data_IF_698599525773
#
_entry.id   IF_698599525773
#
_cell.length_a   1.000
_cell.length_b   1.000
_cell.length_c   1.000
_cell.angle_alpha   90.00
_cell.angle_beta   90.00
_cell.angle_gamma   90.00
#
_symmetry.space_group_name_H-M   'P 1'
#
loop_
_entity.id
_entity.type
_entity.pdbx_description
1 polymer ?
#
# COMPACT_ATOMS: atom_id res chain seq x y z
N UNK A 1 16.07 -13.05 -7.05
CA UNK A 1 16.14 -12.05 -7.85
C UNK A 1 14.89 -11.82 -8.41
N UNK A 2 14.79 -10.42 -8.84
CA UNK A 2 13.31 -9.87 -9.44
C UNK A 2 13.62 -10.86 -11.48
N UNK A 3 12.01 -10.64 -11.63
CA UNK A 3 12.23 -11.68 -12.76
C UNK A 3 11.98 -10.76 -13.60
N UNK A 4 12.62 -10.90 -15.04
CA UNK A 4 12.65 -10.18 -16.32
C UNK A 4 11.32 -9.30 -16.66
N UNK A 5 10.07 -9.45 -16.57
CA UNK A 5 8.99 -8.59 -16.31
C UNK A 5 9.44 -7.80 -15.25
N UNK A 6 9.71 -7.86 -13.98
CA UNK A 6 9.73 -7.19 -13.32
C UNK A 6 10.48 -5.87 -13.44
N UNK A 7 11.80 -6.03 -14.47
CA UNK A 7 12.23 -4.78 -14.91
C UNK A 7 11.87 -4.31 -16.15
N UNK A 8 11.31 -4.58 -16.85
CA UNK A 8 10.42 -4.20 -17.93
C UNK A 8 9.02 -3.19 -17.88
N UNK A 9 8.43 -4.26 -17.08
CA UNK A 9 7.00 -3.88 -16.73
C UNK A 9 6.56 -3.83 -17.76
N UNK A 10 5.12 -3.61 -17.60
CA UNK A 10 3.88 -3.42 -18.77
C UNK A 10 2.66 -2.37 -18.20
N UNK A 11 2.14 -1.72 -19.23
CA UNK A 11 1.16 -0.64 -19.36
C UNK A 11 -0.33 -1.33 -19.85
N UNK A 12 -1.25 -1.04 -18.82
CA UNK A 12 -2.70 -1.22 -18.79
C UNK A 12 -2.67 -0.12 -20.12
N UNK A 13 -3.81 -1.02 -20.69
CA UNK A 13 -4.67 0.17 -21.66
C UNK A 13 -5.61 1.14 -21.18
N UNK A 14 -5.35 2.32 -20.64
CA UNK A 14 -5.91 2.80 -20.23
C UNK A 14 -5.79 4.36 -19.89
N UNK A 15 -6.35 5.25 -19.94
CA UNK A 15 -5.79 6.90 -19.04
C UNK A 15 -6.09 7.37 -17.75
N UNK A 16 -5.59 7.55 -17.18
CA UNK A 16 -5.55 8.12 -15.99
C UNK A 16 -6.73 9.46 -15.75
N UNK A 17 -7.72 8.92 -15.14
CA UNK A 17 -9.18 10.41 -14.76
C UNK A 17 -8.75 11.46 -13.41
N UNK A 18 -8.35 10.71 -12.55
CA UNK A 18 -8.27 11.60 -11.71
C UNK A 18 -6.81 12.94 -11.26
N UNK A 19 -6.62 13.32 -10.31
CA UNK A 19 -5.83 14.38 -10.82
C UNK A 19 -4.96 14.21 -9.30
N UNK A 20 -3.50 14.87 -9.78
CA UNK A 20 -2.43 15.54 -8.85
C UNK A 20 -3.13 16.53 -8.02
N UNK A 21 -2.85 16.42 -6.18
CA UNK A 21 -3.15 16.64 -5.19
C UNK A 21 -2.18 16.57 -4.28
N UNK A 22 -2.13 17.14 -2.64
CA UNK A 22 -1.75 16.77 -1.81
C UNK A 22 -2.22 16.51 -0.32
N UNK A 23 -1.72 15.09 0.07
CA UNK A 23 -1.95 14.67 1.27
C UNK A 23 -0.81 14.96 2.44
N UNK A 24 -1.57 15.10 3.16
CA UNK A 24 -0.57 16.24 4.28
C UNK A 24 0.44 16.93 3.49
N UNK A 25 2.00 16.62 3.20
CA UNK A 25 2.97 17.08 3.21
C UNK A 25 3.17 16.32 1.51
N UNK A 26 2.45 15.14 1.72
CA UNK A 26 3.09 14.13 0.15
C UNK A 26 2.69 14.67 -0.95
N UNK A 27 3.17 14.91 -1.98
CA UNK A 27 2.29 14.59 -3.43
C UNK A 27 1.52 13.27 -3.49
N UNK A 28 0.44 13.54 -3.77
CA UNK A 28 -0.75 12.59 -4.21
C UNK A 28 -1.36 12.64 -5.61
N UNK A 29 -1.97 11.22 -6.09
CA UNK A 29 -3.00 10.93 -7.73
C UNK A 29 -4.00 10.98 -6.26
N UNK A 30 -5.24 11.47 -6.66
CA UNK A 30 -6.69 11.21 -6.53
C UNK A 30 -7.77 11.45 -7.24
N UNK A 31 -8.62 10.23 -7.02
CA UNK A 31 -9.92 9.77 -8.02
C UNK A 31 -10.88 9.69 -7.21
N UNK A 32 -12.14 9.61 -8.03
CA UNK A 32 -13.45 9.76 -7.37
C UNK A 32 -13.90 10.82 -6.43
N UNK A 33 -15.26 10.52 -5.67
CA UNK A 33 -15.90 11.78 -5.72
C UNK A 33 -16.60 11.52 -4.09
N UNK A 34 -16.74 10.37 -3.40
CA UNK A 34 -17.54 10.05 -2.33
C UNK A 34 -16.70 11.06 -1.38
N UNK A 35 -17.83 11.30 -0.49
CA UNK A 35 -17.39 11.84 0.73
C UNK A 35 -17.48 11.49 2.16
N UNK A 36 -17.83 9.94 1.63
CA UNK A 36 -18.30 8.80 3.17
C UNK A 36 -17.00 7.84 3.35
N UNK A 37 -16.34 7.13 2.17
CA UNK A 37 -15.56 6.37 1.97
C UNK A 37 -14.27 6.71 1.10
N UNK A 38 -13.21 6.69 1.79
CA UNK A 38 -11.70 6.74 1.62
C UNK A 38 -10.92 5.33 1.25
N UNK A 39 -10.35 5.46 0.52
CA UNK A 39 -8.92 4.46 -0.04
C UNK A 39 -7.73 4.70 -0.22
N UNK A 40 -6.52 4.31 1.05
CA UNK A 40 -4.99 4.91 1.18
C UNK A 40 -4.67 3.76 0.55
N UNK A 41 -3.97 4.13 -0.60
CA UNK A 41 -3.32 3.10 -1.40
C UNK A 41 -1.64 3.48 -0.85
N UNK A 42 -1.18 1.89 -0.60
CA UNK A 42 0.29 2.22 0.09
C UNK A 42 1.30 1.64 -1.14
N UNK A 43 1.84 1.87 -1.73
CA UNK A 43 2.91 1.23 -3.19
C UNK A 43 3.84 0.81 -3.01
N UNK A 44 4.77 -0.25 -3.73
CA UNK A 44 5.98 -0.48 -3.78
C UNK A 44 6.83 0.61 -3.76
N UNK A 45 7.91 -0.13 -4.18
CA UNK A 45 9.22 0.54 -3.76
C UNK A 45 9.63 1.27 -5.63
N UNK A 46 8.82 1.00 -6.46
CA UNK A 46 9.29 0.86 -8.01
C UNK A 46 9.22 2.83 -8.34
N UNK A 47 10.18 3.09 -9.14
CA UNK A 47 10.06 4.82 -9.23
C UNK A 47 9.26 5.44 -10.91
N UNK A 48 9.14 6.52 -10.43
CA UNK A 48 8.48 7.45 -9.02
C UNK A 48 6.69 6.80 -9.58
N UNK A 49 6.41 6.73 -8.09
CA UNK A 49 4.62 6.15 -8.18
C UNK A 49 4.35 6.94 -9.14
N UNK A 50 3.62 8.08 -8.70
CA UNK A 50 3.07 8.90 -9.38
C UNK A 50 3.33 9.00 -10.67
N UNK A 51 4.42 8.42 -11.59
CA UNK A 51 4.31 8.65 -13.02
C UNK A 51 4.57 7.00 -13.67
N UNK A 52 3.99 6.48 -12.36
CA UNK A 52 3.66 4.96 -13.23
C UNK A 52 2.26 4.89 -13.71
N UNK A 53 1.87 4.68 -14.61
CA UNK A 53 0.18 4.57 -15.53
C UNK A 53 -0.73 3.50 -14.68
N UNK A 54 -0.39 2.49 -14.71
CA UNK A 54 -0.96 1.56 -13.65
C UNK A 54 -1.36 1.43 -12.75
N UNK A 55 -0.49 2.18 -11.46
CA UNK A 55 -1.37 2.63 -10.75
C UNK A 55 -2.69 3.42 -10.90
N UNK A 56 -2.14 4.58 -11.28
CA UNK A 56 -3.45 5.46 -11.31
C UNK A 56 -4.32 5.12 -12.11
N UNK A 57 -4.57 4.37 -13.15
CA UNK A 57 -5.04 3.46 -13.81
C UNK A 57 -6.10 1.99 -12.62
N UNK A 58 -5.60 1.98 -11.60
CA UNK A 58 -5.98 0.68 -10.71
C UNK A 58 -6.98 1.35 -9.79
N UNK A 59 -6.80 2.92 -9.32
CA UNK A 59 -6.77 3.74 -8.30
C UNK A 59 -8.51 4.14 -8.99
N UNK A 60 -8.09 4.62 -10.25
CA UNK A 60 -9.80 5.20 -11.17
C UNK A 60 -10.39 3.82 -10.83
N UNK A 61 -10.08 2.41 -10.94
CA UNK A 61 -10.92 1.50 -11.17
C UNK A 61 -11.58 1.46 -9.45
N UNK A 62 -10.18 1.50 -8.93
CA UNK A 62 -10.94 0.93 -7.22
C UNK A 62 -12.02 2.29 -7.14
N UNK A 63 -11.25 3.63 -7.26
CA UNK A 63 -12.91 4.54 -6.96
C UNK A 63 -14.41 4.10 -7.46
N UNK A 64 -14.16 3.85 -8.99
CA UNK A 64 -15.35 3.29 -9.68
C UNK A 64 -16.31 2.09 -8.97
N UNK A 65 -15.34 1.08 -9.17
CA UNK A 65 -15.91 0.35 -8.47
C UNK A 65 -16.46 0.18 -6.86
N UNK A 66 -15.50 0.52 -6.16
CA UNK A 66 -16.28 0.47 -4.49
C UNK A 66 -16.39 2.38 -4.25
N UNK A 67 -16.98 2.65 -5.16
CA UNK A 67 -17.68 4.33 -4.92
C UNK A 67 -17.19 5.02 -3.93
N UNK A 68 -15.90 5.07 -3.97
CA UNK A 68 -14.84 5.65 -2.97
C UNK A 68 -14.04 7.03 -3.76
N UNK A 69 -13.43 7.42 -2.92
CA UNK A 69 -12.47 8.67 -3.17
C UNK A 69 -10.92 7.98 -3.06
N UNK A 70 -10.29 7.47 -3.45
CA UNK A 70 -9.00 7.26 -3.66
C UNK A 70 -7.57 7.90 -3.72
N UNK A 71 -6.51 7.51 -2.85
CA UNK A 71 -5.87 8.51 -2.63
C UNK A 71 -4.06 7.58 -2.98
N UNK A 72 -3.43 7.87 -3.79
CA UNK A 72 -2.13 7.22 -3.75
C UNK A 72 -0.89 8.06 -3.42
N UNK A 73 -0.41 8.47 -2.16
CA UNK A 73 0.31 9.65 -1.84
C UNK A 73 1.45 9.38 -2.74
N UNK A 74 2.60 9.54 -2.97
CA UNK A 74 4.17 9.77 -3.31
C UNK A 74 4.70 9.01 -1.86
N UNK A 75 4.79 7.74 -1.87
CA UNK A 75 5.36 7.45 -0.26
C UNK A 75 7.33 7.86 -0.21
N UNK A 76 7.72 8.69 -0.98
CA UNK A 76 8.98 8.79 -1.55
C UNK A 76 9.43 10.07 -1.27
N UNK A 77 10.17 10.41 -0.30
CA UNK A 77 10.82 11.82 -0.30
C UNK A 77 12.30 11.18 -0.57
N UNK A 78 12.41 10.08 -1.52
CA UNK A 78 13.98 9.96 -2.21
C UNK A 78 14.13 9.73 -3.68
N UNK A 79 13.79 11.27 -4.59
CA UNK A 79 14.36 10.87 -5.88
C UNK A 79 15.97 10.84 -5.01
N UNK A 80 16.54 10.23 -6.19
CA UNK A 80 17.70 10.79 -6.70
C UNK A 80 18.20 9.44 -7.16
N UNK A 81 17.94 7.88 -7.22
CA UNK A 81 18.81 6.79 -7.63
C UNK A 81 17.77 6.21 -9.17
N UNK A 82 19.08 6.72 -10.16
CA UNK A 82 18.65 6.35 -11.68
C UNK A 82 18.97 4.74 -11.96
N UNK A 83 17.70 3.95 -12.49
CA UNK A 83 17.43 2.63 -12.78
C UNK A 83 18.97 2.24 -12.40
N UNK A 84 19.79 2.39 -12.73
CA UNK A 84 21.09 1.40 -12.87
C UNK A 84 21.70 1.66 -11.47
N UNK A 85 21.11 2.53 -11.41
CA UNK A 85 22.04 2.54 -9.46
C UNK A 85 21.39 1.80 -8.25
N UNK A 86 20.61 1.50 -8.89
CA UNK A 86 19.38 1.10 -7.85
C UNK A 86 20.07 -0.04 -6.71
N UNK A 87 20.40 0.51 -5.14
CA UNK A 87 21.28 -0.15 -4.57
C UNK A 87 19.77 -0.13 -3.37
N UNK A 88 19.28 -1.82 -3.47
CA UNK A 88 18.01 -2.17 -2.75
C UNK A 88 18.50 -1.54 -1.26
N UNK A 89 19.30 -2.33 -0.46
CA UNK A 89 19.82 -2.47 0.33
C UNK A 89 20.34 -0.96 1.28
N UNK A 90 20.49 0.07 0.09
CA UNK A 90 20.42 1.93 0.88
C UNK A 90 18.70 2.27 0.56
N UNK A 91 18.02 1.98 -0.15
CA UNK A 91 17.06 2.05 0.00
C UNK A 91 15.96 1.89 1.25
N UNK A 92 16.47 0.37 1.53
CA UNK A 92 15.51 -0.18 2.92
C UNK A 92 16.34 0.57 3.77
N UNK A 93 17.39 0.79 4.07
CA UNK A 93 17.98 1.47 5.25
C UNK A 93 17.27 3.14 5.32
N UNK A 94 17.12 3.50 4.20
CA UNK A 94 16.38 5.32 4.08
C UNK A 94 15.16 4.92 4.73
N UNK A 95 14.07 3.58 3.68
CA UNK A 95 12.82 3.58 4.15
C UNK A 95 12.33 2.24 5.03
N UNK A 96 12.87 2.07 6.81
CA UNK A 96 12.65 1.33 7.13
C UNK A 96 11.01 1.83 7.86
N UNK A 97 11.02 0.69 8.94
CA UNK A 97 9.54 0.72 9.07
C UNK A 97 9.34 2.03 9.89
N UNK A 98 10.48 2.74 10.85
CA UNK A 98 10.05 3.39 12.05
C UNK A 98 10.50 5.39 11.21
N UNK A 99 11.45 5.02 9.67
CA UNK A 99 11.40 6.11 9.32
C UNK A 99 9.74 6.26 8.75
N UNK A 100 9.52 5.08 8.00
CA UNK A 100 8.28 5.75 7.14
C UNK A 100 6.41 5.66 7.52
N UNK A 101 6.70 5.01 8.75
CA UNK A 101 5.66 5.03 9.88
C UNK A 101 4.87 6.17 10.12
N UNK A 102 5.55 7.38 10.68
CA UNK A 102 4.88 8.48 10.54
C UNK A 102 3.75 9.32 9.75
N UNK A 103 4.50 9.58 8.00
CA UNK A 103 3.97 9.85 7.25
C UNK A 103 2.70 8.92 6.79
N UNK A 104 2.63 7.88 6.80
CA UNK A 104 1.89 6.66 6.76
C UNK A 104 0.73 7.02 7.79
N UNK A 105 1.06 6.74 9.19
CA UNK A 105 0.01 7.12 9.98
C UNK A 105 -0.64 8.32 10.01
N UNK A 106 -0.13 9.42 9.99
CA UNK A 106 -0.20 10.78 9.39
C UNK A 106 -1.55 10.80 8.23
N UNK A 107 -1.18 10.16 7.32
CA UNK A 107 -2.26 10.13 6.00
C UNK A 107 -3.53 9.14 6.18
N UNK A 108 -3.64 8.50 7.15
CA UNK A 108 -4.82 7.46 7.70
C UNK A 108 -5.16 7.85 8.29
N UNK A 109 -5.11 9.05 9.44
CA UNK A 109 -5.60 10.09 10.53
C UNK A 109 -6.28 10.98 9.98
N UNK A 110 -5.66 11.63 8.50
CA UNK A 110 -6.09 12.33 7.96
C UNK A 110 -7.17 11.94 7.17
N UNK A 111 -7.62 11.00 6.24
CA UNK A 111 -8.57 10.09 5.97
C UNK A 111 -9.59 10.34 6.82
N UNK A 112 -8.99 9.58 8.31
CA UNK A 112 -10.19 8.74 9.37
C UNK A 112 -10.89 10.24 9.69
N UNK A 113 -10.40 11.19 10.11
CA UNK A 113 -10.59 12.63 10.23
C UNK A 113 -12.23 13.26 9.03
N UNK A 114 -11.81 12.74 8.08
CA UNK A 114 -12.96 13.45 6.70
C UNK A 114 -13.65 12.05 6.36
N UNK A 115 -13.79 11.21 6.55
CA UNK A 115 -14.24 9.66 6.01
C UNK A 115 -14.86 9.12 7.22
N UNK A 116 -16.15 8.90 7.08
CA UNK A 116 -16.31 7.30 7.77
C UNK A 116 -15.90 6.05 7.62
N UNK A 117 -15.46 5.88 6.27
CA UNK A 117 -14.70 4.61 6.08
C UNK A 117 -13.79 5.25 5.43
N UNK A 118 -12.76 4.35 5.72
CA UNK A 118 -11.54 4.27 5.29
C UNK A 118 -10.31 2.98 5.24
N UNK A 119 -10.82 2.86 3.86
CA UNK A 119 -9.70 1.39 3.68
C UNK A 119 -8.47 1.59 3.24
N UNK A 120 -7.23 0.82 3.57
CA UNK A 120 -6.16 0.71 2.83
C UNK A 120 -5.70 -0.61 1.97
N UNK A 121 -5.37 -0.45 0.80
CA UNK A 121 -4.63 -1.21 0.02
C UNK A 121 -3.03 -1.23 -0.04
N UNK A 122 -2.43 -2.84 0.28
CA UNK A 122 -0.78 -2.30 0.38
C UNK A 122 -0.09 -3.31 -0.28
N UNK A 123 0.82 -2.44 -1.40
CA UNK A 123 1.88 -3.71 -2.30
C UNK A 123 2.85 -3.53 -2.00
N UNK A 124 3.39 -5.12 -1.98
CA UNK A 124 5.12 -5.37 -1.87
C UNK A 124 5.33 -4.33 -0.03
N UNK A 125 5.90 -3.69 -0.73
CA UNK A 125 6.54 -2.45 0.86
C UNK A 125 5.32 -1.71 0.77
N UNK A 126 4.45 -1.81 0.77
CA UNK A 126 3.22 -0.76 0.88
C UNK A 126 2.45 -2.07 1.60
N UNK A 127 2.94 -3.23 1.87
CA UNK A 127 2.12 -4.20 2.75
C UNK A 127 2.32 -4.87 4.50
N UNK A 128 3.43 -4.36 4.97
CA UNK A 128 3.83 -4.52 6.43
C UNK A 128 2.95 -3.23 6.85
N UNK A 129 3.01 -1.98 6.06
CA UNK A 129 2.32 -0.67 6.22
C UNK A 129 1.04 -0.44 6.45
N UNK A 130 0.26 -1.38 5.49
CA UNK A 130 -1.15 -1.93 6.00
C UNK A 130 -1.46 -2.88 6.81
N UNK A 131 -0.67 -3.50 7.19
CA UNK A 131 -0.56 -4.74 8.79
C UNK A 131 -0.47 -3.94 9.26
N UNK A 132 0.14 -3.10 9.81
CA UNK A 132 0.18 -1.63 10.97
C UNK A 132 -0.65 -0.81 10.97
N UNK A 133 -1.24 -0.21 9.85
CA UNK A 133 -2.86 0.13 10.24
C UNK A 133 -3.88 -0.91 10.80
N UNK A 134 -3.54 -1.53 9.96
CA UNK A 134 -4.78 -3.11 10.61
C UNK A 134 -4.49 -3.10 11.82
N UNK A 135 -3.67 -3.13 12.84
CA UNK A 135 -3.45 -3.31 14.48
C UNK A 135 -4.55 -1.65 15.05
N UNK A 136 -4.91 -0.75 14.78
CA UNK A 136 -5.64 0.29 15.30
C UNK A 136 -6.89 0.97 14.51
N UNK A 137 -8.15 0.04 14.80
CA UNK A 137 -9.34 0.62 14.17
C UNK A 137 -9.75 2.01 13.87
N UNK A 138 -8.83 2.64 15.10
CA UNK A 138 -9.16 4.26 15.14
C UNK A 138 -8.43 5.12 13.39
N UNK A 139 -7.45 4.05 12.88
CA UNK A 139 -6.46 4.46 11.99
C UNK A 139 -6.95 3.88 10.36
N UNK A 140 -7.41 2.68 10.15
CA UNK A 140 -8.36 2.17 9.22
C UNK A 140 -9.19 0.97 9.54
N UNK A 141 -10.11 0.99 8.73
CA UNK A 141 -11.82 0.01 8.90
C UNK A 141 -11.30 -1.02 8.15
N UNK A 142 -10.20 -1.68 7.31
CA UNK A 142 -10.10 -2.70 6.38
C UNK A 142 -9.07 -2.39 5.79
N UNK A 143 -8.54 -3.54 5.58
CA UNK A 143 -7.34 -3.67 4.46
C UNK A 143 -7.34 -4.76 3.62
N UNK A 144 -6.92 -4.35 2.32
CA UNK A 144 -6.45 -5.37 1.43
C UNK A 144 -4.91 -5.54 1.24
N UNK A 145 -3.95 -6.56 1.04
CA UNK A 145 -3.00 -6.40 0.70
C UNK A 145 -2.62 -7.66 -0.15
N UNK A 146 -1.47 -6.98 -1.56
CA UNK A 146 -1.56 -7.91 -2.10
C UNK A 146 0.22 -8.00 -2.31
N UNK A 147 0.80 -9.33 -1.67
CA UNK A 147 2.32 -9.73 -1.78
C UNK A 147 2.60 -8.89 -0.73
N UNK A 148 2.83 -9.04 0.23
CA UNK A 148 3.16 -8.42 1.78
C UNK A 148 4.95 -8.38 1.41
N UNK A 149 5.63 -7.43 1.80
CA UNK A 149 6.82 -7.79 2.09
C UNK A 149 7.75 -7.17 2.97
N UNK A 150 8.64 -7.56 3.97
CA UNK A 150 8.44 -6.97 5.56
C UNK A 150 7.93 -7.08 6.62
N UNK A 151 6.85 -8.30 6.24
CA UNK A 151 5.94 -8.34 7.28
C UNK A 151 6.62 -9.53 8.31
N UNK A 152 5.97 -9.18 9.62
CA UNK A 152 6.46 -9.57 11.12
C UNK A 152 5.44 -10.74 11.54
N UNK A 153 5.45 -11.96 12.14
CA UNK A 153 4.31 -12.43 12.87
C UNK A 153 3.60 -11.70 13.90
N UNK A 154 3.96 -10.82 14.58
CA UNK A 154 3.81 -9.89 15.40
C UNK A 154 2.61 -9.31 14.84
N UNK A 155 2.50 -8.52 14.17
CA UNK A 155 2.17 -7.32 12.54
C UNK A 155 0.80 -8.38 12.35
N UNK A 156 1.12 -9.73 11.87
CA UNK A 156 -0.27 -10.44 11.85
C UNK A 156 -1.10 -10.64 13.06
N UNK A 157 -0.63 -11.29 14.15
CA UNK A 157 -1.44 -10.93 15.07
C UNK A 157 -1.88 -9.99 15.94
N UNK A 158 -1.37 -8.96 15.73
CA UNK A 158 -1.67 -7.40 15.98
C UNK A 158 -3.08 -6.85 15.61
N UNK A 159 -3.44 -7.48 14.51
CA UNK A 159 -4.75 -7.19 13.30
C UNK A 159 -6.01 -7.31 14.17
N UNK A 160 -6.54 -5.73 14.45
CA UNK A 160 -8.29 -5.88 14.65
C UNK A 160 -9.30 -5.13 13.73
N UNK A 161 -8.80 -5.29 12.75
CA UNK A 161 -9.78 -4.82 11.46
C UNK A 161 -9.89 -5.89 10.52
N UNK A 162 -11.09 -6.35 9.80
CA UNK A 162 -10.64 -7.30 8.40
C UNK A 162 -10.02 -6.92 7.75
N UNK A 163 -8.94 -8.00 7.08
CA UNK A 163 -8.06 -8.17 6.12
C UNK A 163 -8.14 -9.21 5.32
N UNK A 164 -8.22 -8.70 4.01
CA UNK A 164 -7.48 -9.47 2.60
C UNK A 164 -6.06 -9.66 2.69
N UNK A 165 -5.86 -10.82 2.06
CA UNK A 165 -4.17 -11.13 1.16
C UNK A 165 -4.58 -11.68 0.29
N UNK A 166 -3.72 -11.23 -0.73
CA UNK A 166 -3.60 -11.76 -2.36
C UNK A 166 -1.86 -12.75 -2.21
N UNK A 167 -2.46 -13.74 -2.20
CA UNK A 167 -0.78 -14.81 -2.06
C UNK A 167 -0.84 -15.23 -3.34
N UNK A 168 0.22 -14.95 -3.71
CA UNK A 168 0.77 -15.48 -5.45
C UNK A 168 1.42 -16.74 -4.65
N UNK A 169 1.53 -18.30 -5.65
CA UNK A 169 1.83 -19.13 -5.10
C UNK A 169 3.64 -19.41 -4.55
N UNK A 170 4.29 -18.46 -5.61
CA UNK A 170 5.84 -18.16 -5.56
C UNK A 170 6.23 -17.20 -4.91
N UNK A 171 6.63 -16.82 -4.19
CA UNK A 171 7.10 -15.46 -3.51
C UNK A 171 7.60 -15.64 -2.33
N UNK A 172 8.88 -15.14 -2.28
CA UNK A 172 10.76 -15.33 -1.28
C UNK A 172 10.29 -14.19 -0.42
N UNK A 173 9.38 -12.80 -0.54
CA UNK A 173 9.18 -12.08 0.18
C UNK A 173 7.83 -12.39 1.39
N UNK A 174 6.86 -12.97 0.51
CA UNK A 174 5.58 -13.83 1.36
C UNK A 174 5.88 -14.96 1.25
N UNK A 175 6.89 -15.51 2.11
CA UNK A 175 7.42 -17.16 2.05
C UNK A 175 6.44 -18.07 2.26
N UNK A 176 6.97 -19.07 2.08
CA UNK A 176 5.53 -20.17 2.20
C UNK A 176 5.26 -20.08 4.32
N UNK A 177 6.01 -20.55 4.28
CA UNK A 177 6.24 -20.46 6.07
C UNK A 177 5.40 -19.05 6.48
N UNK A 178 5.56 -18.12 6.66
CA UNK A 178 4.99 -17.03 6.49
C UNK A 178 3.14 -16.62 6.02
N UNK A 179 3.23 -17.24 5.33
CA UNK A 179 1.63 -17.80 4.57
C UNK A 179 1.02 -18.51 5.51
N UNK A 180 1.88 -19.88 5.67
CA UNK A 180 0.96 -20.78 6.97
C UNK A 180 0.70 -20.48 7.65
N UNK A 181 2.03 -18.93 8.31
CA UNK A 181 1.38 -19.16 9.76
C UNK A 181 0.29 -17.82 9.28
N UNK A 182 0.13 -16.84 8.44
CA UNK A 182 -1.07 -15.98 8.36
C UNK A 182 -2.77 -17.12 8.35
N UNK A 183 -2.26 -17.92 7.74
CA UNK A 183 -3.33 -19.07 7.53
C UNK A 183 -3.77 -19.67 9.18
N UNK A 184 -2.83 -20.11 9.68
CA UNK A 184 -3.10 -20.13 11.05
C UNK A 184 -3.79 -19.17 11.71
N UNK A 185 -3.19 -18.00 11.89
CA UNK A 185 -3.19 -17.21 13.04
C UNK A 185 -4.45 -16.14 12.47
N UNK A 186 -4.38 -15.55 11.59
CA UNK A 186 -5.00 -14.41 11.14
C UNK A 186 -6.80 -14.87 11.32
N UNK A 187 -7.14 -15.88 11.06
CA UNK A 187 -8.83 -16.62 11.21
C UNK A 187 -8.90 -16.03 13.01
N UNK A 188 -7.59 -16.21 13.43
CA UNK A 188 -8.07 -16.14 15.20
C UNK A 188 -8.05 -15.01 15.91
N UNK A 189 -7.66 -14.08 14.86
CA UNK A 189 -7.56 -12.65 15.51
C UNK A 189 -9.02 -12.24 15.98
N UNK A 190 -9.61 -11.18 16.49
CA UNK A 190 -10.91 -10.94 16.78
C UNK A 190 -11.60 -9.77 15.68
N UNK A 191 -11.29 -10.21 14.64
CA UNK A 191 -11.69 -9.89 13.49
C UNK A 191 -12.48 -10.65 12.75
#
# INVERSE_FOLDING_TARGET
>A
MPCDDCKTGFQWNGTPIGKEATLNDAAAYVTGNSTDTAILVLTDFFKPTLTLPNIRILADHYAKEAHATVYVPDMRYLSLIKAKDFNMGAFLGRNTKDIRWPEIKAAAQTLKSQYSKVAAIGFCYGGWAAFKLAADPSLIDVVSVAHPSGLERHEIEGVKVPVQILAPENDHEYSKQLKVYTLEKLPKTSV
#
